data_IF_169337902855
#
_entry.id   IF_169337902855
#
_cell.length_a   1.000
_cell.length_b   1.000
_cell.length_c   1.000
_cell.angle_alpha   90.00
_cell.angle_beta   90.00
_cell.angle_gamma   90.00
#
_symmetry.space_group_name_H-M   'P 1'
#
loop_
_entity.id
_entity.type
_entity.pdbx_description
1 polymer ?
#
# COMPACT_ATOMS: atom_id res chain seq x y z
N UNK A 1 25.96 45.97 66.65
CA UNK A 1 26.71 44.84 67.32
C UNK A 1 26.71 43.52 66.03
N UNK A 2 28.25 43.30 65.88
CA UNK A 2 28.42 42.02 65.20
C UNK A 2 29.24 42.18 63.65
N UNK A 3 30.74 42.48 64.07
CA UNK A 3 31.88 42.81 63.91
C UNK A 3 32.11 42.25 62.19
N UNK A 4 33.27 43.55 61.84
CA UNK A 4 34.04 43.34 60.51
C UNK A 4 34.81 42.41 60.37
N UNK A 5 35.14 42.31 59.12
CA UNK A 5 36.95 41.98 59.12
C UNK A 5 37.35 42.56 56.88
N UNK A 6 38.23 43.45 56.69
CA UNK A 6 38.59 43.51 55.27
C UNK A 6 39.83 42.40 55.35
N UNK A 7 40.29 42.52 54.11
CA UNK A 7 41.22 43.11 53.16
C UNK A 7 41.05 42.20 52.10
N UNK A 8 41.93 42.78 50.49
CA UNK A 8 42.35 42.48 49.81
C UNK A 8 43.89 41.52 49.23
N UNK A 9 43.57 40.70 48.15
CA UNK A 9 44.54 41.12 47.22
C UNK A 9 44.04 40.38 45.99
N UNK A 10 45.35 40.92 44.94
CA UNK A 10 45.45 40.24 43.80
C UNK A 10 46.59 39.07 43.14
N UNK A 11 46.43 39.19 41.67
CA UNK A 11 47.02 38.55 40.83
C UNK A 11 47.41 36.80 40.91
N UNK A 12 47.99 36.38 39.48
CA UNK A 12 48.22 35.26 39.12
C UNK A 12 47.99 34.47 37.78
N UNK A 13 48.38 35.17 37.02
CA UNK A 13 48.01 33.99 35.23
C UNK A 13 48.99 32.54 35.58
N UNK A 14 48.53 32.09 34.87
CA UNK A 14 49.10 30.71 34.00
C UNK A 14 48.35 30.16 32.85
N UNK A 15 49.20 30.35 31.59
CA UNK A 15 48.88 29.99 30.37
C UNK A 15 49.14 27.97 30.89
N UNK A 16 48.66 27.01 30.47
CA UNK A 16 49.39 26.17 29.62
C UNK A 16 48.69 25.17 28.80
N UNK A 17 49.20 25.14 27.33
CA UNK A 17 48.56 24.24 26.35
C UNK A 17 47.62 23.89 26.17
N UNK A 18 47.52 24.53 24.33
CA UNK A 18 46.69 24.02 23.28
C UNK A 18 47.41 22.83 22.63
N UNK A 19 46.85 21.42 23.27
CA UNK A 19 47.47 20.86 22.01
C UNK A 19 46.59 19.16 22.48
N UNK A 20 45.71 19.51 22.59
CA UNK A 20 44.90 18.39 22.63
C UNK A 20 43.18 18.18 22.19
N UNK A 21 43.27 19.23 21.31
CA UNK A 21 41.95 19.16 20.94
C UNK A 21 42.00 19.41 19.31
N UNK A 22 42.92 18.83 18.48
CA UNK A 22 43.25 18.53 16.90
C UNK A 22 43.76 16.88 16.72
N UNK A 23 44.09 16.42 17.85
CA UNK A 23 43.78 15.23 17.94
C UNK A 23 42.38 14.29 18.01
N UNK A 24 41.46 15.01 18.74
CA UNK A 24 40.19 14.01 18.94
C UNK A 24 39.58 14.38 17.36
N UNK A 25 39.67 16.00 16.55
CA UNK A 25 38.82 16.46 15.41
C UNK A 25 39.04 15.40 14.67
N UNK A 26 40.73 15.10 13.88
CA UNK A 26 40.95 14.40 13.05
C UNK A 26 40.53 12.89 13.40
N UNK A 27 40.07 11.94 14.32
CA UNK A 27 39.81 11.16 14.59
C UNK A 27 38.44 10.58 14.50
N UNK A 28 37.59 11.76 14.38
CA UNK A 28 36.32 11.98 14.77
C UNK A 28 35.78 11.78 13.02
N UNK A 29 36.78 12.43 12.31
CA UNK A 29 36.19 12.34 10.51
C UNK A 29 36.86 11.11 10.38
N UNK A 30 37.61 10.17 10.49
CA UNK A 30 38.21 9.11 9.70
C UNK A 30 37.41 8.05 9.86
N UNK A 31 36.63 8.24 11.57
CA UNK A 31 35.51 7.06 11.84
C UNK A 31 34.33 7.22 11.04
N UNK A 32 34.13 8.71 10.99
CA UNK A 32 32.65 9.07 10.10
C UNK A 32 32.91 8.49 9.28
N UNK A 33 33.68 8.64 7.88
CA UNK A 33 34.00 7.58 6.62
C UNK A 33 33.86 6.25 6.11
N UNK A 34 35.07 5.28 7.45
CA UNK A 34 34.66 4.23 7.26
C UNK A 34 33.07 3.81 7.44
N UNK A 35 32.52 4.04 8.72
CA UNK A 35 31.28 3.90 8.77
C UNK A 35 30.23 4.20 7.66
N UNK A 36 30.52 5.36 7.01
CA UNK A 36 29.45 5.59 5.65
C UNK A 36 29.84 4.93 4.39
N UNK A 37 30.95 4.04 4.34
CA UNK A 37 31.08 2.73 3.11
C UNK A 37 31.07 1.49 3.41
N UNK A 38 30.94 1.04 4.69
CA UNK A 38 30.31 0.00 5.26
C UNK A 38 29.29 -0.24 5.70
N UNK A 39 28.54 1.01 5.95
CA UNK A 39 26.78 0.95 5.94
C UNK A 39 26.30 1.15 4.32
N UNK A 40 26.91 1.80 3.15
CA UNK A 40 26.99 1.58 1.76
C UNK A 40 26.79 -0.05 1.35
N UNK A 41 28.16 -0.87 1.83
CA UNK A 41 28.08 -1.80 1.29
C UNK A 41 26.93 -2.82 2.07
N UNK A 42 26.79 -2.71 3.13
CA UNK A 42 25.43 -3.20 4.03
C UNK A 42 24.53 -2.78 3.49
N UNK A 43 24.00 -1.97 2.67
CA UNK A 43 22.56 -1.48 1.98
C UNK A 43 22.61 -2.49 0.76
N UNK A 44 23.70 -2.35 0.26
CA UNK A 44 23.76 -2.83 -1.50
C UNK A 44 23.19 -4.49 -1.31
N UNK A 45 23.79 -4.87 0.09
CA UNK A 45 23.29 -6.81 0.21
C UNK A 45 21.88 -6.29 0.48
N UNK A 46 21.51 -5.86 1.21
CA UNK A 46 20.41 -5.91 1.92
C UNK A 46 19.05 -5.55 0.88
N UNK A 47 18.95 -4.32 -0.06
CA UNK A 47 18.44 -4.52 -1.34
C UNK A 47 18.14 -5.43 -2.49
N UNK A 48 19.13 -6.37 -2.31
CA UNK A 48 19.29 -7.57 -3.16
C UNK A 48 18.48 -8.43 -2.56
N UNK A 49 18.59 -8.18 -0.97
CA UNK A 49 17.64 -9.71 -0.45
C UNK A 49 16.52 -9.22 -0.58
N UNK A 50 15.64 -8.06 -0.19
CA UNK A 50 14.90 -7.77 -0.17
C UNK A 50 13.61 -8.05 -0.96
N UNK A 51 14.83 -7.40 -2.81
CA UNK A 51 13.86 -7.58 -3.89
C UNK A 51 13.69 -9.61 -4.28
N UNK A 52 14.53 -10.36 -3.46
CA UNK A 52 14.76 -11.72 -3.64
C UNK A 52 13.36 -12.56 -2.94
N UNK A 53 13.22 -11.89 -1.73
CA UNK A 53 12.34 -12.64 -0.89
C UNK A 53 10.57 -12.20 -1.36
N UNK A 54 10.09 -11.58 -2.50
CA UNK A 54 9.10 -11.33 -2.70
C UNK A 54 8.74 -12.33 -4.16
N UNK A 55 9.79 -12.90 -4.46
CA UNK A 55 9.44 -13.43 -5.87
C UNK A 55 9.51 -15.04 -5.89
N UNK A 56 10.00 -15.51 -4.25
CA UNK A 56 10.06 -16.98 -4.00
C UNK A 56 8.62 -17.75 -3.68
N UNK A 57 7.44 -17.40 -4.09
CA UNK A 57 6.18 -18.27 -3.64
C UNK A 57 5.62 -18.26 -4.65
N UNK A 58 6.28 -18.90 -5.68
CA UNK A 58 5.70 -19.69 -6.98
C UNK A 58 6.44 -20.21 -7.78
N UNK A 59 7.36 -21.14 -7.85
CA UNK A 59 7.98 -22.36 -8.54
C UNK A 59 7.97 -23.78 -8.33
N UNK A 60 6.96 -24.16 -9.10
CA UNK A 60 6.94 -25.49 -9.31
C UNK A 60 8.24 -26.20 -10.38
N UNK A 61 9.21 -27.25 -9.77
CA UNK A 61 9.79 -27.23 -10.50
C UNK A 61 9.67 -28.53 -11.54
N UNK A 62 9.92 -27.80 -12.92
CA UNK A 62 10.41 -28.76 -14.23
C UNK A 62 11.41 -28.03 -15.06
N UNK A 63 12.21 -29.29 -15.12
CA UNK A 63 13.52 -28.47 -15.93
C UNK A 63 13.67 -29.26 -17.55
N UNK A 64 13.04 -28.08 -18.08
CA UNK A 64 13.57 -28.20 -19.80
C UNK A 64 14.06 -26.98 -20.10
N UNK A 65 15.44 -27.09 -21.33
CA UNK A 65 15.55 -26.31 -22.34
C UNK A 65 14.93 -24.73 -22.76
N UNK A 66 15.45 -24.01 -22.23
CA UNK A 66 14.81 -22.44 -22.53
C UNK A 66 14.60 -22.22 -24.35
N UNK A 67 13.34 -22.76 -25.02
CA UNK A 67 12.90 -22.20 -26.47
C UNK A 67 12.21 -20.78 -25.94
N UNK A 68 13.03 -19.82 -26.65
CA UNK A 68 12.46 -18.16 -26.63
C UNK A 68 10.91 -18.43 -26.75
N UNK A 69 9.94 -18.70 -25.63
CA UNK A 69 8.43 -18.37 -25.82
C UNK A 69 8.64 -16.81 -25.70
N UNK A 70 8.07 -15.92 -26.90
CA UNK A 70 7.56 -14.87 -26.88
C UNK A 70 6.37 -14.46 -25.66
N UNK A 71 7.02 -14.45 -24.62
CA UNK A 71 5.32 -14.06 -23.92
C UNK A 71 4.45 -13.13 -24.52
N UNK A 72 3.68 -13.64 -24.64
CA UNK A 72 1.74 -12.94 -25.18
C UNK A 72 1.87 -11.78 -24.28
N UNK A 73 2.33 -10.45 -24.53
CA UNK A 73 1.91 -9.61 -23.45
C UNK A 73 0.69 -8.50 -24.10
N UNK A 74 -0.19 -8.77 -24.94
CA UNK A 74 -1.56 -8.49 -25.61
C UNK A 74 -2.36 -8.76 -24.09
N UNK A 75 -3.13 -7.35 -24.24
CA UNK A 75 -3.92 -7.48 -23.49
C UNK A 75 -5.72 -6.78 -24.09
N UNK A 76 -6.60 -6.79 -23.36
CA UNK A 76 -8.06 -6.38 -23.72
C UNK A 76 -8.45 -5.20 -23.63
N UNK A 77 -8.53 -4.56 -22.51
CA UNK A 77 -8.51 -3.65 -21.83
C UNK A 77 -8.00 -3.12 -20.70
N UNK A 78 -8.00 -1.79 -20.21
CA UNK A 78 -7.37 -1.39 -18.87
C UNK A 78 -8.42 -0.84 -18.42
N UNK A 79 -7.83 -1.13 -17.01
CA UNK A 79 -8.43 -1.07 -15.64
C UNK A 79 -8.33 0.36 -15.39
N UNK A 80 -8.73 1.34 -14.50
CA UNK A 80 -8.47 2.61 -13.92
C UNK A 80 -8.83 2.12 -12.73
N UNK A 81 -8.13 2.04 -11.34
CA UNK A 81 -8.85 1.66 -10.43
C UNK A 81 -8.04 2.94 -8.67
N UNK A 82 -9.27 2.93 -8.28
CA UNK A 82 -9.27 4.18 -7.55
C UNK A 82 -9.42 3.48 -6.38
N UNK A 83 -8.88 3.65 -4.84
CA UNK A 83 -9.04 3.03 -3.69
C UNK A 83 -9.29 4.38 -2.74
N UNK A 84 -10.12 3.56 -1.31
CA UNK A 84 -10.54 4.24 -0.55
C UNK A 84 -8.85 4.71 0.73
N UNK A 85 -8.59 5.96 0.75
CA UNK A 85 -7.42 5.48 1.76
C UNK A 85 -7.45 4.56 2.88
N UNK A 86 -8.92 5.60 3.74
CA UNK A 86 -8.81 5.23 5.24
C UNK A 86 -9.19 3.54 4.91
N UNK A 87 -9.88 2.88 4.45
CA UNK A 87 -9.83 1.45 4.29
C UNK A 87 -8.61 0.57 3.97
N UNK A 88 -7.99 1.05 2.82
CA UNK A 88 -6.50 0.57 2.42
C UNK A 88 -5.49 0.46 3.89
N UNK A 89 -5.43 1.92 4.57
CA UNK A 89 -4.92 1.82 5.62
C UNK A 89 -5.27 1.61 6.74
N UNK A 90 -6.78 1.00 7.20
CA UNK A 90 -6.83 0.20 8.23
C UNK A 90 -6.57 -1.25 8.22
N UNK A 91 -7.11 -2.08 6.63
CA UNK A 91 -6.19 -3.03 6.15
C UNK A 91 -4.47 -3.45 6.66
N UNK A 92 -3.85 -2.34 5.99
CA UNK A 92 -2.83 -2.32 6.23
C UNK A 92 -2.44 -2.76 7.89
N UNK A 93 -2.89 -1.71 8.64
CA UNK A 93 -2.40 -1.58 10.06
C UNK A 93 -3.23 -2.97 10.94
N UNK A 94 -3.80 -3.51 10.55
CA UNK A 94 -3.99 -5.02 10.61
C UNK A 94 -3.45 -5.95 10.66
N UNK A 95 -2.61 -5.80 9.71
CA UNK A 95 -1.60 -6.50 8.93
C UNK A 95 -0.51 -6.86 10.60
N UNK A 96 -0.20 -5.40 10.23
CA UNK A 96 1.35 -5.54 11.94
C UNK A 96 0.69 -4.71 12.39
N UNK A 97 0.46 -4.33 13.90
CA UNK A 97 0.34 -3.16 14.62
C UNK A 97 1.01 -1.96 14.58
N UNK A 98 2.68 -2.36 14.38
CA UNK A 98 3.60 -0.99 14.08
C UNK A 98 3.35 -0.53 12.91
N UNK A 99 2.84 -0.60 11.74
CA UNK A 99 2.12 -0.26 10.75
C UNK A 99 2.19 1.42 10.52
N UNK A 100 2.61 2.19 10.19
CA UNK A 100 1.62 3.69 10.43
C UNK A 100 1.39 3.82 8.70
N UNK A 101 0.29 4.95 8.07
CA UNK A 101 -0.06 5.21 7.14
C UNK A 101 -0.29 6.82 7.32
N UNK A 102 -0.01 7.49 5.39
CA UNK A 102 -0.50 8.60 5.53
C UNK A 102 -1.66 8.87 4.73
N UNK A 103 -2.29 9.46 5.25
CA UNK A 103 -3.58 9.86 4.70
C UNK A 103 -3.56 11.26 3.92
N UNK A 104 -4.84 11.74 2.69
CA UNK A 104 -4.82 12.94 2.06
C UNK A 104 -4.94 13.80 3.43
N UNK A 105 -4.73 14.97 3.07
CA UNK A 105 -5.44 16.20 3.81
C UNK A 105 -6.78 16.58 3.78
N UNK A 106 -7.18 16.17 2.85
CA UNK A 106 -8.68 16.33 2.78
C UNK A 106 -9.94 14.78 3.22
N UNK A 107 -10.83 15.23 3.36
CA UNK A 107 -11.46 14.12 3.87
C UNK A 107 -12.57 14.06 2.30
N UNK A 108 -12.88 12.38 2.24
CA UNK A 108 -13.61 12.29 1.05
C UNK A 108 -12.80 12.31 0.29
N UNK A 109 -11.94 12.04 0.00
CA UNK A 109 -10.85 12.02 -0.74
C UNK A 109 -10.20 10.33 -1.83
N UNK A 110 -10.73 10.23 -2.62
CA UNK A 110 -10.55 9.18 -3.58
C UNK A 110 -8.69 9.26 -4.17
N UNK A 111 -8.19 8.44 -4.14
CA UNK A 111 -6.75 8.38 -4.29
C UNK A 111 -6.62 6.89 -5.27
N UNK A 112 -5.74 7.05 -6.62
CA UNK A 112 -5.54 6.54 -7.66
C UNK A 112 -4.80 5.12 -6.88
N UNK A 113 -4.99 3.99 -7.00
CA UNK A 113 -4.07 3.06 -6.87
C UNK A 113 -3.39 2.53 -8.10
N UNK A 114 -4.39 2.65 -9.29
CA UNK A 114 -3.49 1.93 -10.68
C UNK A 114 -4.09 2.02 -12.33
N UNK A 115 -3.27 2.27 -13.06
CA UNK A 115 -3.83 1.65 -14.25
C UNK A 115 -3.45 0.46 -14.97
N UNK A 116 -4.54 -0.47 -14.59
CA UNK A 116 -3.81 -2.38 -15.03
C UNK A 116 -4.81 -2.74 -16.30
N UNK A 117 -3.32 -2.80 -17.73
CA UNK A 117 -3.60 -3.39 -19.17
C UNK A 117 -4.02 -4.78 -18.63
N UNK A 118 -5.30 -5.60 -18.94
CA UNK A 118 -5.83 -6.62 -18.10
C UNK A 118 -6.27 -7.37 -19.73
N UNK A 119 -5.96 -8.86 -19.90
CA UNK A 119 -6.95 -9.61 -20.41
C UNK A 119 -7.59 -10.47 -19.80
N UNK A 120 -8.86 -10.63 -20.72
CA UNK A 120 -10.15 -10.86 -20.23
C UNK A 120 -10.32 -12.26 -19.58
N UNK A 121 -10.85 -12.91 -18.83
CA UNK A 121 -10.52 -14.62 -18.36
C UNK A 121 -8.77 -14.63 -17.90
N UNK A 122 -8.05 -13.85 -17.18
CA UNK A 122 -6.95 -14.10 -17.11
C UNK A 122 -6.74 -12.95 -16.01
N UNK A 123 -5.65 -12.97 -15.10
CA UNK A 123 -4.90 -12.53 -14.12
C UNK A 123 -3.43 -11.78 -15.14
N UNK A 124 -3.78 -10.58 -15.34
CA UNK A 124 -2.45 -9.50 -15.90
C UNK A 124 -2.55 -9.39 -17.41
N UNK A 125 -1.84 -8.80 -18.06
CA UNK A 125 -0.51 -9.48 -18.11
C UNK A 125 0.15 -8.83 -16.88
N UNK A 126 1.49 -9.05 -17.26
CA UNK A 126 2.64 -8.00 -15.67
C UNK A 126 4.11 -7.99 -15.93
N UNK A 127 4.73 -6.78 -15.64
CA UNK A 127 5.97 -7.30 -15.92
C UNK A 127 6.53 -7.12 -17.50
N UNK A 128 5.70 -7.05 -18.12
CA UNK A 128 5.84 -7.08 -20.12
C UNK A 128 7.12 -6.25 -20.80
N UNK A 129 8.26 -5.58 -19.63
CA UNK A 129 9.22 -5.62 -20.04
C UNK A 129 10.59 -5.50 -18.62
N UNK A 130 11.25 -6.56 -18.59
CA UNK A 130 11.92 -7.12 -17.98
C UNK A 130 13.18 -6.58 -17.61
N UNK A 131 13.31 -5.79 -18.36
CA UNK A 131 14.78 -4.56 -19.21
C UNK A 131 14.34 -3.17 -18.85
N UNK A 132 12.91 -3.56 -18.32
CA UNK A 132 12.69 -1.39 -18.55
C UNK A 132 13.09 -1.14 -16.76
N UNK A 133 14.42 -0.30 -16.84
CA UNK A 133 14.33 1.09 -15.90
C UNK A 133 13.06 2.10 -15.48
N UNK A 134 13.19 2.51 -14.25
CA UNK A 134 12.09 3.68 -14.10
C UNK A 134 12.96 4.54 -13.71
N UNK A 135 12.90 5.78 -14.44
CA UNK A 135 13.19 7.27 -13.97
C UNK A 135 12.29 8.27 -13.36
N UNK A 136 12.39 8.27 -12.02
CA UNK A 136 11.38 9.50 -11.44
C UNK A 136 11.84 10.67 -12.05
N UNK A 137 12.84 11.11 -12.68
CA UNK A 137 12.90 12.78 -13.07
C UNK A 137 11.65 12.99 -14.45
N UNK A 138 11.67 11.54 -14.91
CA UNK A 138 10.57 11.66 -16.20
C UNK A 138 9.52 12.64 -15.77
N UNK A 139 9.03 12.35 -14.40
CA UNK A 139 7.86 12.39 -13.29
C UNK A 139 7.92 14.36 -12.83
N UNK A 140 8.76 14.98 -13.12
CA UNK A 140 9.34 15.97 -12.47
C UNK A 140 7.62 16.96 -12.74
N UNK A 141 7.26 17.29 -13.90
CA UNK A 141 6.62 18.13 -14.12
C UNK A 141 5.06 17.67 -13.72
N UNK A 142 4.41 16.48 -12.92
CA UNK A 142 3.24 15.80 -12.27
C UNK A 142 3.37 15.40 -11.32
N UNK A 143 4.99 15.76 -10.55
CA UNK A 143 5.08 14.92 -9.31
C UNK A 143 4.51 15.34 -8.07
N UNK A 144 4.11 17.18 -8.44
CA UNK A 144 3.03 17.36 -7.36
C UNK A 144 1.78 17.09 -7.16
N UNK A 145 0.74 16.40 -8.71
CA UNK A 145 -0.10 16.11 -8.93
C UNK A 145 0.23 14.24 -8.39
N UNK A 146 1.13 13.66 -8.92
CA UNK A 146 1.15 12.59 -8.05
C UNK A 146 1.34 12.20 -6.59
N UNK A 147 2.37 13.63 -6.27
CA UNK A 147 2.09 13.47 -4.74
C UNK A 147 0.85 13.40 -3.66
N UNK A 148 -0.02 14.09 -4.88
CA UNK A 148 -1.63 14.22 -3.87
C UNK A 148 -2.26 13.42 -4.27
N UNK A 149 -2.67 12.85 -5.55
CA UNK A 149 -3.82 11.98 -5.99
C UNK A 149 -3.24 10.55 -6.38
N UNK A 150 -2.25 10.19 -6.11
CA UNK A 150 -1.65 9.02 -7.08
C UNK A 150 -0.19 8.56 -5.43
N UNK A 151 -0.86 8.85 -4.20
CA UNK A 151 0.53 8.43 -3.48
C UNK A 151 0.38 6.68 -2.75
N UNK A 152 1.56 6.71 -1.93
CA UNK A 152 1.50 5.63 -1.21
C UNK A 152 0.84 6.04 0.00
N UNK A 153 0.09 4.63 0.41
CA UNK A 153 -0.52 4.86 1.74
C UNK A 153 -0.15 4.45 3.02
N UNK A 154 1.21 3.58 2.91
CA UNK A 154 1.34 2.84 3.81
C UNK A 154 2.57 3.75 4.44
N UNK A 155 3.11 4.88 4.02
CA UNK A 155 3.75 5.66 4.80
C UNK A 155 4.99 5.77 5.13
N UNK A 156 5.66 4.27 4.98
CA UNK A 156 6.94 4.03 5.27
C UNK A 156 7.72 3.93 3.84
N UNK A 157 7.53 3.88 2.42
CA UNK A 157 7.88 3.76 1.45
C UNK A 157 8.89 4.88 1.05
N UNK A 158 9.85 4.97 0.26
CA UNK A 158 10.75 5.74 -0.20
C UNK A 158 10.17 6.86 -1.29
N UNK A 159 10.03 7.90 -2.00
CA UNK A 159 9.44 8.35 -2.48
C UNK A 159 9.47 7.95 -3.99
N UNK A 160 8.64 7.77 -4.90
CA UNK A 160 8.55 7.20 -6.19
C UNK A 160 8.46 5.60 -6.73
N UNK A 161 8.99 4.51 -4.94
CA UNK A 161 8.75 3.12 -4.62
C UNK A 161 7.27 2.74 -5.40
N UNK A 162 6.22 3.62 -4.86
CA UNK A 162 4.69 2.96 -5.47
C UNK A 162 4.55 3.12 -7.00
N UNK A 163 5.42 3.98 -7.61
CA UNK A 163 5.00 4.51 -8.79
C UNK A 163 6.08 3.33 -9.50
N UNK A 164 7.42 3.12 -9.20
CA UNK A 164 8.22 2.80 -10.05
C UNK A 164 7.38 0.54 -9.77
N UNK A 165 6.56 0.36 -8.92
CA UNK A 165 5.88 -0.82 -9.09
C UNK A 165 4.78 -0.72 -10.25
N UNK A 166 4.15 0.20 -9.88
CA UNK A 166 3.13 0.45 -11.00
C UNK A 166 3.20 0.70 -12.17
N UNK A 167 4.53 1.41 -12.95
CA UNK A 167 5.24 1.00 -14.19
C UNK A 167 5.74 0.00 -14.39
N UNK A 168 6.73 -0.60 -13.77
CA UNK A 168 7.11 -1.75 -14.04
C UNK A 168 6.01 -2.76 -14.65
N UNK A 169 5.44 -3.05 -13.45
CA UNK A 169 4.30 -4.35 -13.23
C UNK A 169 3.44 -4.01 -14.54
N UNK A 170 2.60 -2.93 -14.52
CA UNK A 170 1.26 -2.01 -15.08
C UNK A 170 2.03 -1.22 -16.59
N UNK A 171 2.39 -0.46 -16.55
CA UNK A 171 2.60 0.34 -17.18
C UNK A 171 3.76 -0.21 -18.32
N UNK A 172 4.95 -0.87 -18.23
CA UNK A 172 5.55 -1.60 -19.37
C UNK A 172 4.51 -2.48 -20.07
N UNK A 173 3.53 -2.82 -19.81
CA UNK A 173 2.43 -3.38 -20.67
C UNK A 173 1.36 -2.84 -21.88
N UNK A 174 1.12 -1.86 -20.97
CA UNK A 174 0.27 -0.42 -21.78
C UNK A 174 0.99 0.29 -22.66
N UNK A 175 2.24 -0.05 -22.60
CA UNK A 175 3.56 0.54 -23.24
C UNK A 175 3.54 0.50 -24.65
N UNK A 176 2.80 -1.04 -24.86
CA UNK A 176 2.30 -1.24 -26.59
C UNK A 176 0.94 -0.10 -27.40
N UNK A 177 0.73 0.92 -26.44
CA UNK A 177 -0.18 2.07 -26.52
C UNK A 177 0.21 2.85 -26.94
N UNK A 178 0.52 3.62 -28.35
CA UNK A 178 1.60 5.12 -28.31
C UNK A 178 0.92 6.03 -27.06
N UNK A 179 0.26 6.23 -26.62
CA UNK A 179 -0.94 7.42 -25.87
C UNK A 179 -0.28 7.06 -24.23
N UNK A 180 0.42 5.67 -24.17
CA UNK A 180 1.14 4.96 -22.58
C UNK A 180 2.47 4.80 -22.94
N UNK A 181 3.02 5.23 -24.00
CA UNK A 181 4.33 4.06 -24.53
C UNK A 181 5.52 4.93 -23.48
N UNK A 182 5.46 5.62 -22.80
CA UNK A 182 6.29 5.53 -21.34
C UNK A 182 5.71 6.49 -19.99
N UNK A 183 6.13 6.53 -19.21
CA UNK A 183 6.14 6.64 -17.70
C UNK A 183 5.59 7.66 -17.54
N UNK A 184 5.77 9.04 -17.99
CA UNK A 184 5.04 10.65 -18.38
C UNK A 184 3.54 10.65 -18.83
N UNK A 185 3.24 10.10 -20.02
CA UNK A 185 1.95 9.66 -21.01
C UNK A 185 1.21 8.67 -19.88
N UNK A 186 1.61 7.50 -19.28
CA UNK A 186 0.85 6.74 -18.48
C UNK A 186 0.78 7.25 -17.20
N UNK A 187 1.11 8.09 -16.51
CA UNK A 187 0.96 8.40 -14.90
C UNK A 187 -0.10 9.90 -15.05
N UNK A 188 0.18 10.63 -16.60
CA UNK A 188 -0.78 11.70 -17.03
C UNK A 188 -2.48 10.75 -17.62
N UNK A 189 -2.25 9.91 -17.86
CA UNK A 189 -3.68 9.59 -18.35
C UNK A 189 -4.29 9.02 -16.94
N UNK A 190 -3.73 8.10 -15.87
CA UNK A 190 -4.84 7.81 -14.42
C UNK A 190 -4.61 9.23 -14.06
N UNK A 191 -3.84 10.49 -14.01
CA UNK A 191 -4.15 11.83 -13.57
C UNK A 191 -5.40 12.41 -13.85
N UNK A 192 -5.75 12.22 -15.07
CA UNK A 192 -6.34 12.80 -16.48
C UNK A 192 -7.87 11.91 -16.24
N UNK A 193 -7.85 10.36 -15.70
CA UNK A 193 -9.03 9.82 -15.73
C UNK A 193 -9.65 9.94 -14.43
N UNK A 194 -8.48 10.27 -13.16
CA UNK A 194 -8.86 10.98 -11.70
C UNK A 194 -9.69 11.43 -11.95
N UNK A 195 -9.38 13.39 -12.27
CA UNK A 195 -10.37 14.35 -12.72
C UNK A 195 -11.55 14.00 -13.83
N UNK A 196 -11.32 13.22 -14.23
CA UNK A 196 -12.87 13.18 -15.15
C UNK A 196 -13.63 11.96 -14.25
N UNK A 197 -13.38 10.79 -13.21
CA UNK A 197 -13.89 10.01 -13.19
C UNK A 197 -13.99 10.12 -11.52
N UNK A 198 -14.11 11.23 -10.41
CA UNK A 198 -14.23 11.14 -9.37
C UNK A 198 -15.05 10.28 -8.34
N UNK A 199 -14.48 9.21 -8.08
CA UNK A 199 -15.54 8.08 -7.58
C UNK A 199 -16.48 9.44 -6.26
N UNK A 200 -16.04 9.96 -5.13
CA UNK A 200 -16.80 10.76 -4.51
C UNK A 200 -17.93 11.58 -5.38
N UNK A 201 -17.89 12.09 -6.43
CA UNK A 201 -18.85 12.85 -7.12
C UNK A 201 -19.89 12.01 -7.55
N UNK A 202 -19.48 10.82 -8.29
CA UNK A 202 -20.23 9.31 -8.84
C UNK A 202 -21.62 9.29 -7.67
N UNK A 203 -20.52 9.02 -6.34
CA UNK A 203 -21.24 8.10 -5.26
C UNK A 203 -21.92 9.35 -4.45
N UNK A 204 -21.29 10.54 -4.77
CA UNK A 204 -22.51 11.46 -3.86
C UNK A 204 -23.40 11.62 -4.90
N UNK A 205 -23.49 11.53 -5.88
CA UNK A 205 -24.77 12.12 -7.15
C UNK A 205 -25.96 11.43 -6.85
N UNK A 206 -25.35 10.07 -5.78
CA UNK A 206 -26.32 9.12 -5.34
C UNK A 206 -26.83 9.12 -3.79
N UNK A 207 -26.32 10.11 -3.42
CA UNK A 207 -26.18 10.22 -2.19
C UNK A 207 -25.41 9.23 -1.12
N UNK A 208 -24.10 8.77 -1.96
CA UNK A 208 -23.68 7.71 -0.92
C UNK A 208 -22.78 8.66 -0.45
N UNK A 209 -22.11 8.71 0.84
CA UNK A 209 -21.54 9.58 1.36
C UNK A 209 -20.39 8.56 2.48
N UNK A 210 -19.62 8.92 3.18
CA UNK A 210 -18.67 8.04 4.05
C UNK A 210 -19.34 8.01 5.20
N UNK A 211 -19.59 7.32 5.81
CA UNK A 211 -20.37 6.58 7.19
C UNK A 211 -21.70 6.33 6.86
N UNK A 212 -22.05 6.45 5.21
CA UNK A 212 -23.36 5.84 4.98
C UNK A 212 -23.42 4.54 4.82
N UNK A 213 -24.79 3.66 5.26
CA UNK A 213 -24.89 2.37 5.19
C UNK A 213 -25.32 2.20 3.82
N UNK A 214 -24.66 1.10 2.73
CA UNK A 214 -25.20 0.71 1.04
C UNK A 214 -24.67 -0.36 1.11
N UNK A 215 -25.57 -1.19 0.01
CA UNK A 215 -25.19 -2.36 -0.59
C UNK A 215 -24.44 -2.27 -1.29
N UNK A 216 -24.04 -3.17 -1.49
CA UNK A 216 -22.57 -3.65 -2.76
C UNK A 216 -23.74 -2.93 -4.10
N UNK A 217 -25.08 -3.46 -4.40
CA UNK A 217 -26.07 -3.54 -5.28
C UNK A 217 -26.35 -2.04 -5.59
N UNK A 218 -26.78 -0.81 -4.37
CA UNK A 218 -26.82 0.56 -4.18
C UNK A 218 -25.44 1.24 -4.57
N UNK A 219 -24.10 0.62 -4.57
CA UNK A 219 -23.09 1.44 -5.26
C UNK A 219 -22.66 1.04 -6.60
N UNK A 220 -22.92 -0.36 -7.18
CA UNK A 220 -23.31 -0.95 -8.73
C UNK A 220 -23.98 0.44 -9.25
N UNK A 221 -25.51 0.10 -8.82
CA UNK A 221 -26.68 1.48 -9.52
C UNK A 221 -26.00 2.72 -9.30
N UNK A 222 -25.53 3.11 -8.93
CA UNK A 222 -25.00 4.88 -8.47
C UNK A 222 -24.10 5.10 -9.31
N UNK A 223 -23.13 3.82 -9.66
CA UNK A 223 -21.97 4.07 -10.74
C UNK A 223 -22.37 3.69 -12.17
N UNK A 224 -23.24 2.91 -12.19
CA UNK A 224 -23.97 2.58 -13.81
C UNK A 224 -24.91 3.65 -14.24
N UNK A 225 -25.96 4.37 -13.35
CA UNK A 225 -26.23 5.40 -13.44
C UNK A 225 -25.38 6.73 -13.91
N UNK A 226 -24.27 7.18 -13.25
CA UNK A 226 -23.41 7.76 -13.53
C UNK A 226 -22.04 7.79 -14.94
N UNK A 227 -22.15 6.91 -15.07
CA UNK A 227 -20.87 6.26 -16.56
C UNK A 227 -21.77 5.04 -17.05
N UNK A 228 -22.96 4.95 -17.27
CA UNK A 228 -23.90 3.72 -17.92
C UNK A 228 -22.74 2.38 -18.40
N UNK A 229 -21.81 2.14 -17.68
CA UNK A 229 -20.65 1.13 -17.54
C UNK A 229 -20.65 0.16 -16.21
N UNK A 230 -20.65 -0.80 -16.18
CA UNK A 230 -20.31 -2.01 -15.28
C UNK A 230 -19.17 -1.74 -14.21
N UNK A 231 -19.02 -1.31 -13.43
CA UNK A 231 -17.63 -1.28 -12.45
C UNK A 231 -17.49 -2.61 -11.74
N UNK A 232 -16.19 -2.86 -11.45
CA UNK A 232 -15.55 -3.90 -10.44
C UNK A 232 -15.44 -3.08 -8.92
N UNK A 233 -16.40 -3.82 -7.67
CA UNK A 233 -16.31 -3.16 -6.85
C UNK A 233 -15.44 -3.79 -5.75
N UNK A 234 -14.52 -3.62 -4.82
CA UNK A 234 -13.82 -4.62 -3.74
C UNK A 234 -13.89 -4.10 -2.34
N UNK A 235 -13.56 -4.78 -1.20
CA UNK A 235 -13.92 -5.05 -0.22
C UNK A 235 -12.90 -5.56 0.87
N UNK A 236 -12.70 -5.08 1.54
CA UNK A 236 -11.48 -5.68 2.40
C UNK A 236 -12.73 -6.45 3.94
N UNK A 237 -12.65 -7.89 4.31
CA UNK A 237 -13.82 -8.46 5.02
C UNK A 237 -13.09 -8.50 6.31
N UNK A 238 -13.40 -7.59 7.58
CA UNK A 238 -13.02 -8.14 8.90
C UNK A 238 -13.48 -9.10 9.19
N UNK A 239 -13.18 -10.16 9.56
CA UNK A 239 -13.78 -11.42 10.84
C UNK A 239 -13.64 -11.25 11.59
N UNK A 240 -12.72 -9.94 12.81
CA UNK A 240 -13.37 -10.03 13.90
C UNK A 240 -14.21 -9.34 14.28
N UNK A 241 -14.73 -8.04 13.38
CA UNK A 241 -16.00 -7.33 13.50
C UNK A 241 -17.47 -8.18 12.58
N UNK A 242 -17.26 -8.85 11.67
CA UNK A 242 -18.09 -9.42 10.97
C UNK A 242 -18.16 -7.97 9.39
N UNK A 243 -17.49 -7.56 9.62
CA UNK A 243 -18.09 -6.52 8.66
C UNK A 243 -17.41 -6.65 7.06
N UNK A 244 -18.30 -5.75 6.17
CA UNK A 244 -16.65 -5.42 5.26
C UNK A 244 -16.75 -3.82 4.67
N UNK A 245 -15.35 -3.64 4.55
CA UNK A 245 -15.59 -2.44 4.26
C UNK A 245 -14.83 -1.68 2.78
N UNK A 246 -15.61 -0.87 2.23
CA UNK A 246 -15.13 -0.64 0.61
C UNK A 246 -13.71 0.20 0.72
N UNK A 247 -13.08 -0.53 -0.27
CA UNK A 247 -11.18 -0.40 -0.60
C UNK A 247 -11.89 0.25 -1.74
N UNK A 248 -11.66 -0.44 -2.77
CA UNK A 248 -11.26 0.03 -4.23
C UNK A 248 -12.77 -0.05 -4.87
N UNK A 249 -12.46 0.70 -6.23
CA UNK A 249 -13.98 1.23 -7.55
C UNK A 249 -12.67 1.19 -8.39
N UNK A 250 -13.25 0.31 -9.38
CA UNK A 250 -12.61 -0.45 -10.75
C UNK A 250 -13.37 0.17 -11.87
N UNK A 251 -13.14 1.16 -12.90
CA UNK A 251 -13.92 1.18 -13.62
C UNK A 251 -13.00 0.69 -14.94
N UNK A 252 -13.64 0.63 -16.43
CA UNK A 252 -12.40 -0.22 -17.55
C UNK A 252 -13.05 0.70 -18.73
N UNK A 253 -11.66 0.74 -19.24
CA UNK A 253 -11.82 1.46 -20.69
C UNK A 253 -11.59 0.37 -21.54
N UNK A 254 -11.54 0.80 -22.85
CA UNK A 254 -11.18 -0.15 -24.46
C UNK A 254 -9.12 0.53 -24.30
N UNK A 255 -9.20 -0.06 -25.68
CA UNK A 255 -7.60 0.60 -26.02
C UNK A 255 -7.30 2.25 -26.46
N UNK A 256 -8.54 2.20 -26.78
CA UNK A 256 -8.67 3.55 -27.18
C UNK A 256 -9.32 5.09 -26.32
N UNK A 257 -9.44 4.57 -24.64
CA UNK A 257 -9.46 4.40 -23.81
C UNK A 257 -11.15 4.93 -23.52
N UNK A 258 -11.83 4.16 -24.33
CA UNK A 258 -13.31 5.11 -23.82
C UNK A 258 -14.30 4.37 -22.93
N UNK A 259 -14.91 4.44 -21.87
CA UNK A 259 -15.56 3.41 -21.23
C UNK A 259 -16.10 2.21 -21.81
N UNK A 260 -15.69 1.38 -20.92
CA UNK A 260 -16.46 0.13 -21.08
C UNK A 260 -16.96 -0.82 -20.00
N UNK A 261 -17.43 -1.88 -20.16
CA UNK A 261 -17.84 -2.63 -18.97
C UNK A 261 -16.88 -3.58 -18.53
N UNK A 262 -16.83 -3.64 -17.05
CA UNK A 262 -15.38 -4.40 -16.63
C UNK A 262 -15.88 -5.99 -17.00
N UNK A 263 -16.68 -6.20 -17.72
CA UNK A 263 -17.17 -7.54 -17.39
C UNK A 263 -16.66 -8.65 -18.08
N UNK A 264 -16.19 -9.64 -17.33
CA UNK A 264 -14.92 -11.00 -18.10
C UNK A 264 -13.62 -10.56 -16.96
N UNK A 265 -13.53 -9.50 -16.75
CA UNK A 265 -12.01 -9.22 -15.83
C UNK A 265 -12.15 -10.38 -15.08
N UNK A 266 -11.14 -10.97 -14.33
CA UNK A 266 -11.06 -11.80 -12.70
C UNK A 266 -9.90 -10.98 -12.57
N UNK A 267 -10.81 -10.30 -11.34
CA UNK A 267 -9.71 -9.33 -10.63
C UNK A 267 -9.16 -9.77 -9.38
N UNK A 268 -9.06 -11.29 -9.41
CA UNK A 268 -8.93 -11.79 -8.02
C UNK A 268 -9.72 -12.70 -7.22
N UNK A 269 -9.80 -12.30 -6.57
CA UNK A 269 -11.38 -12.58 -5.56
C UNK A 269 -12.60 -12.62 -5.85
N UNK A 270 -12.62 -11.34 -7.01
CA UNK A 270 -14.37 -11.16 -6.69
C UNK A 270 -14.73 -11.82 -8.11
N UNK A 271 -16.05 -11.86 -7.97
CA UNK A 271 -16.84 -12.44 -9.12
C UNK A 271 -18.14 -12.11 -9.55
N UNK A 272 -18.79 -12.25 -10.61
CA UNK A 272 -19.89 -12.03 -11.05
C UNK A 272 -20.53 -11.87 -10.38
N UNK A 273 -21.72 -11.33 -9.55
CA UNK A 273 -22.99 -11.28 -9.13
C UNK A 273 -24.47 -10.87 -9.55
N UNK A 274 -25.36 -11.80 -10.12
CA UNK A 274 -26.38 -11.58 -11.03
C UNK A 274 -27.66 -10.76 -10.02
N UNK A 275 -28.11 -10.14 -10.10
CA UNK A 275 -29.17 -9.50 -9.51
C UNK A 275 -30.03 -8.84 -10.03
N UNK A 276 -31.50 -8.61 -9.48
CA UNK A 276 -32.47 -7.32 -10.50
C UNK A 276 -32.26 -6.47 -10.54
N UNK A 277 -31.80 -5.83 -12.22
CA UNK A 277 -31.42 -5.32 -12.88
C UNK A 277 -29.83 -4.94 -13.10
N UNK A 278 -29.29 -5.79 -13.30
CA UNK A 278 -27.55 -6.32 -13.68
C UNK A 278 -27.11 -7.47 -13.13
N UNK A 279 -25.62 -7.18 -13.62
CA UNK A 279 -24.71 -7.79 -13.15
C UNK A 279 -23.64 -6.63 -12.20
N UNK A 280 -22.40 -7.45 -11.00
CA UNK A 280 -22.58 -6.52 -10.18
C UNK A 280 -20.79 -7.92 -9.83
N UNK A 281 -20.09 -7.31 -10.32
CA UNK A 281 -18.08 -7.95 -10.22
C UNK A 281 -17.80 -7.05 -8.87
N UNK A 282 -17.46 -8.14 -7.79
CA UNK A 282 -17.21 -7.79 -6.29
C UNK A 282 -17.00 -9.34 -5.45
N UNK A 283 -16.12 -8.93 -4.97
CA UNK A 283 -16.23 -9.58 -3.38
C UNK A 283 -16.57 -8.80 -2.32
N UNK A 284 -17.01 -7.83 -2.11
CA UNK A 284 -18.03 -7.43 -1.41
C UNK A 284 -18.87 -8.48 -0.38
N UNK A 285 -19.53 -8.73 0.81
CA UNK A 285 -20.82 -9.53 1.09
C UNK A 285 -22.09 -9.12 0.38
N UNK A 286 -22.48 -9.76 -0.47
CA UNK A 286 -24.04 -9.46 -1.33
C UNK A 286 -25.36 -8.60 -0.51
N UNK A 287 -25.31 -9.77 0.99
CA UNK A 287 -26.50 -9.63 1.65
C UNK A 287 -26.22 -8.39 3.15
N UNK A 288 -25.01 -8.04 3.11
CA UNK A 288 -24.25 -7.31 3.99
C UNK A 288 -24.29 -5.80 3.52
N UNK A 289 -24.45 -4.48 4.72
CA UNK A 289 -24.40 -3.55 3.87
C UNK A 289 -22.91 -3.41 4.10
N UNK A 290 -22.11 -2.74 2.95
CA UNK A 290 -21.03 -2.16 3.40
C UNK A 290 -20.31 -1.02 4.06
N UNK A 291 -19.31 -0.96 5.03
CA UNK A 291 -19.04 0.04 5.96
C UNK A 291 -18.38 0.93 4.76
N UNK A 292 -18.55 1.85 4.39
CA UNK A 292 -17.32 3.09 3.80
C UNK A 292 -17.38 4.51 4.85
N UNK A 293 -15.99 4.02 5.81
CA UNK A 293 -15.64 4.76 6.93
C UNK A 293 -15.17 6.17 6.33
N UNK A 294 -15.57 7.25 7.13
CA UNK A 294 -14.98 8.59 7.22
C UNK A 294 -13.38 8.62 7.88
N UNK A 295 -13.29 7.63 9.21
CA UNK A 295 -12.32 7.68 9.67
C UNK A 295 -11.47 6.42 10.08
N UNK A 296 -10.58 6.32 9.70
CA UNK A 296 -9.57 4.70 10.39
C UNK A 296 -10.31 4.00 11.56
N UNK A 297 -10.79 3.03 11.02
CA UNK A 297 -11.45 2.52 12.16
C UNK A 297 -10.26 1.50 13.47
N UNK A 298 -10.77 2.18 15.08
CA UNK A 298 -9.65 1.68 15.38
C UNK A 298 -9.19 -0.01 15.35
N UNK A 299 -7.90 -0.22 15.66
CA UNK A 299 -7.69 -1.72 15.15
C UNK A 299 -7.88 -2.45 16.44
N UNK A 300 -8.69 -3.43 16.71
CA UNK A 300 -8.91 -4.43 17.55
C UNK A 300 -7.53 -5.35 17.51
N UNK A 301 -6.75 -4.83 18.78
CA UNK A 301 -6.20 -6.10 19.26
C UNK A 301 -6.48 -7.23 19.75
N UNK A 302 -6.68 -8.00 18.77
CA UNK A 302 -6.75 -9.84 18.99
C UNK A 302 -6.54 -9.56 20.43
N UNK A 303 -7.14 -10.23 21.56
CA UNK A 303 -6.98 -10.51 22.77
C UNK A 303 -6.53 -11.33 22.48
N UNK A 304 -5.05 -11.87 22.93
CA UNK A 304 -4.47 -13.10 22.55
C UNK A 304 -5.40 -14.23 23.59
N UNK A 305 -6.13 -14.60 23.33
CA UNK A 305 -6.83 -15.48 24.40
C UNK A 305 -5.43 -16.94 24.79
N UNK A 306 -4.74 -16.02 25.77
CA UNK A 306 -3.88 -16.28 27.00
C UNK A 306 -4.59 -17.24 27.58
N UNK A 307 -4.81 -18.58 27.01
CA UNK A 307 -5.75 -19.76 27.78
C UNK A 307 -5.25 -19.67 29.06
N UNK A 308 -5.31 -19.14 30.09
CA UNK A 308 -5.34 -19.37 31.28
C UNK A 308 -5.73 -20.60 32.22
N UNK A 309 -5.36 -21.58 31.58
CA UNK A 309 -6.17 -22.69 32.12
C UNK A 309 -4.96 -23.02 33.60
N UNK A 310 -5.75 -23.12 34.43
CA UNK A 310 -5.52 -23.54 35.42
C UNK A 310 -4.98 -25.41 35.64
N UNK A 311 -5.41 -25.63 34.81
CA UNK A 311 -4.95 -27.47 34.39
C UNK A 311 -3.88 -28.10 34.76
N UNK A 312 -2.66 -27.82 34.27
CA UNK A 312 -1.55 -27.95 34.46
C UNK A 312 -1.32 -28.16 36.15
N UNK A 313 -2.11 -27.48 37.09
CA UNK A 313 -1.81 -27.45 37.95
C UNK A 313 -2.78 -28.47 38.74
N UNK A 314 -3.90 -28.89 38.42
CA UNK A 314 -4.35 -30.00 38.95
C UNK A 314 -4.32 -30.84 38.47
N UNK A 315 -3.26 -31.21 37.41
CA UNK A 315 -2.79 -32.86 37.12
C UNK A 315 -1.49 -32.86 37.93
N UNK A 316 -0.64 -31.73 38.66
CA UNK A 316 0.61 -32.03 39.24
C UNK A 316 -0.10 -32.24 40.43
N UNK A 317 -1.33 -31.30 41.09
CA UNK A 317 -1.80 -31.69 42.38
C UNK A 317 -2.64 -33.06 42.79
N UNK A 318 -3.08 -33.86 41.53
CA UNK A 318 -3.72 -35.37 41.34
C UNK A 318 -2.51 -36.07 41.86
N UNK A 319 -1.42 -35.81 40.71
CA UNK A 319 0.06 -36.66 40.84
C UNK A 319 0.54 -36.90 42.26
N UNK A 320 0.14 -35.57 43.04
CA UNK A 320 0.97 -35.37 44.34
C UNK A 320 -0.03 -36.24 45.67
N UNK A 321 -1.25 -36.03 45.14
CA UNK A 321 -1.90 -36.29 46.24
C UNK A 321 -1.90 -38.41 46.36
N UNK A 322 -1.57 -38.71 45.00
CA UNK A 322 -1.23 -40.29 44.74
C UNK A 322 -0.44 -40.74 45.39
N UNK A 323 0.89 -39.74 45.79
CA UNK A 323 1.33 -40.20 47.10
C UNK A 323 2.14 -40.32 48.15
N UNK A 324 0.27 -39.49 48.87
CA UNK A 324 0.33 -39.50 50.07
C UNK A 324 -0.77 -40.57 50.87
N UNK A 325 -1.52 -42.08 49.66
CA UNK A 325 -1.72 -42.60 49.90
C UNK A 325 -2.14 -44.01 49.69
N UNK A 326 -0.62 -44.26 49.58
CA UNK A 326 -0.34 -45.46 49.29
C UNK A 326 1.01 -46.02 49.94
#
# INVERSE_FOLDING_TARGET
>A
MGRRCTLWLTFGALLFSTQWLDVISSTIERSSEESYEDNAKAIKSIEQQDSLDFFSNEKSNEDSSVEHEDEDHDFDILIFTQQWPVTTCYHWREEDSTHACVLPEKKEFWTIHGVWPTKLGHMGPSFCNKSADFDLDQLDQILANLKTYWPTIDGQQKLGYFWKHEWLKHGTCAASLEELDNELKYFQRGLAWREQYLMSNILGSAGIHPDSNSTVIALQRAIVQSLGKNPSIHCVYDNKRDMSYLEEIRICFTKQFELTDCDGVLPGDAVPIVYPGGTVITNCHISKPIHYPSNVPPTIRRMEKKWRFPVVNAFKLVQFIMWFTL
#
